data_IF_228100651950
#
_entry.id   IF_228100651950
#
_cell.length_a   1.000
_cell.length_b   1.000
_cell.length_c   1.000
_cell.angle_alpha   90.00
_cell.angle_beta   90.00
_cell.angle_gamma   90.00
#
_symmetry.space_group_name_H-M   'P 1'
#
loop_
_entity.id
_entity.type
_entity.pdbx_description
1 polymer ?
#
# COMPACT_ATOMS: atom_id res chain seq x y z
N UNK A 1 -4.90 -18.16 27.82
CA UNK A 1 -4.11 -17.45 27.32
C UNK A 1 -3.26 -18.56 26.53
N UNK A 2 -2.30 -18.09 25.52
CA UNK A 2 -1.14 -18.90 24.76
C UNK A 2 -0.41 -18.79 25.18
N UNK A 3 0.61 -19.98 25.56
CA UNK A 3 1.93 -20.27 25.76
C UNK A 3 2.58 -19.12 24.99
N UNK A 4 4.09 -18.94 25.52
CA UNK A 4 5.24 -18.68 24.74
C UNK A 4 4.95 -18.76 23.76
N UNK A 5 5.60 -20.30 22.73
CA UNK A 5 5.71 -20.76 21.93
C UNK A 5 4.31 -21.05 21.03
N UNK A 6 3.46 -20.67 21.18
CA UNK A 6 2.22 -20.76 20.54
C UNK A 6 1.86 -19.02 20.09
N UNK A 7 2.30 -18.27 20.53
CA UNK A 7 2.44 -16.97 20.43
C UNK A 7 3.69 -15.68 19.43
N UNK A 8 4.97 -17.07 19.77
CA UNK A 8 6.22 -17.00 18.57
C UNK A 8 5.83 -17.71 17.11
N UNK A 9 5.30 -19.12 17.78
CA UNK A 9 4.57 -19.25 15.86
C UNK A 9 3.56 -18.74 15.48
N UNK A 10 2.45 -17.97 16.07
CA UNK A 10 1.92 -17.30 15.16
C UNK A 10 2.50 -15.99 14.36
N UNK A 11 3.53 -15.21 15.33
CA UNK A 11 4.01 -13.99 14.90
C UNK A 11 5.01 -14.54 14.01
N UNK A 12 5.30 -15.70 14.01
CA UNK A 12 6.13 -16.23 12.99
C UNK A 12 5.69 -15.97 11.57
N UNK A 13 4.39 -16.83 11.40
CA UNK A 13 3.16 -16.93 10.15
C UNK A 13 2.86 -15.66 10.04
N UNK A 14 2.87 -14.41 10.84
CA UNK A 14 1.81 -13.52 10.72
C UNK A 14 0.31 -13.61 10.54
N UNK A 15 0.08 -14.57 11.58
CA UNK A 15 -1.36 -14.75 11.47
C UNK A 15 -2.26 -14.05 12.62
N UNK A 16 -2.42 -12.75 12.08
CA UNK A 16 -3.21 -11.99 12.75
C UNK A 16 -4.44 -12.30 12.97
N UNK A 17 -5.33 -13.48 12.33
CA UNK A 17 -6.62 -13.97 12.30
C UNK A 17 -7.13 -14.32 13.19
N UNK A 18 -5.56 -15.21 13.82
CA UNK A 18 -5.15 -15.86 15.05
C UNK A 18 -4.94 -15.14 16.28
N UNK A 19 -4.42 -14.37 16.25
CA UNK A 19 -3.90 -13.13 17.36
C UNK A 19 -4.95 -12.41 17.54
N UNK A 20 -5.76 -11.72 16.31
CA UNK A 20 -7.12 -11.05 17.21
C UNK A 20 -8.04 -12.06 17.64
N UNK A 21 -8.41 -13.34 17.26
CA UNK A 21 -9.28 -14.32 17.86
C UNK A 21 -8.82 -14.25 19.39
N UNK A 22 -7.59 -14.61 19.66
CA UNK A 22 -7.02 -14.36 20.90
C UNK A 22 -7.17 -13.11 21.75
N UNK A 23 -7.41 -12.23 21.21
CA UNK A 23 -7.34 -10.94 21.86
C UNK A 23 -8.89 -10.74 22.40
N UNK A 24 -9.30 -11.31 21.29
CA UNK A 24 -11.08 -10.94 21.52
C UNK A 24 -11.06 -11.86 23.07
N UNK A 25 -10.95 -13.05 23.71
CA UNK A 25 -11.02 -13.86 24.71
C UNK A 25 -10.57 -13.38 25.86
N UNK A 26 -9.02 -12.30 25.57
CA UNK A 26 -8.36 -12.37 26.42
C UNK A 26 -7.38 -11.00 26.42
N UNK A 27 -7.61 -9.84 26.70
CA UNK A 27 -6.93 -8.41 26.12
C UNK A 27 -5.18 -8.21 27.09
N UNK A 28 -5.27 -9.31 27.43
CA UNK A 28 -4.25 -9.04 28.72
C UNK A 28 -2.73 -10.00 27.75
N UNK A 29 -3.00 -10.29 26.59
CA UNK A 29 -2.09 -10.76 25.52
C UNK A 29 -1.34 -9.77 24.74
N UNK A 30 -1.70 -8.37 24.76
CA UNK A 30 -0.68 -6.87 24.83
C UNK A 30 0.39 -7.29 25.50
N UNK A 31 -0.01 -7.53 27.09
CA UNK A 31 1.08 -7.93 27.35
C UNK A 31 2.51 -9.00 27.13
N UNK A 32 2.55 -9.93 26.78
CA UNK A 32 3.22 -10.75 25.78
C UNK A 32 4.09 -10.31 24.84
N UNK A 33 3.17 -9.43 23.80
CA UNK A 33 3.42 -8.35 23.19
C UNK A 33 4.60 -7.46 23.81
N UNK A 34 4.69 -6.96 24.53
CA UNK A 34 5.09 -5.78 25.61
C UNK A 34 6.54 -6.64 25.58
N UNK A 35 6.30 -8.12 25.94
CA UNK A 35 7.55 -8.65 26.73
C UNK A 35 8.56 -9.07 25.78
N UNK A 36 8.12 -8.88 24.41
CA UNK A 36 8.79 -9.49 23.08
C UNK A 36 9.54 -7.97 22.10
N UNK A 37 9.19 -6.94 22.85
CA UNK A 37 9.66 -6.15 21.85
C UNK A 37 10.46 -5.57 23.13
N UNK A 38 11.05 -6.29 24.07
CA UNK A 38 12.01 -5.86 25.41
C UNK A 38 13.51 -5.98 24.55
N UNK A 39 13.94 -6.62 23.99
CA UNK A 39 15.30 -7.04 23.31
C UNK A 39 14.96 -7.69 21.17
N UNK A 40 15.58 -6.25 20.84
CA UNK A 40 15.80 -6.36 19.21
C UNK A 40 16.01 -7.19 18.91
N UNK A 41 15.62 -8.43 19.09
CA UNK A 41 15.93 -9.93 18.28
C UNK A 41 15.55 -10.02 17.05
N UNK A 42 15.93 -9.83 16.16
CA UNK A 42 16.35 -10.38 14.60
C UNK A 42 13.91 -10.27 14.34
N UNK A 43 13.72 -11.01 13.19
CA UNK A 43 11.95 -11.05 13.31
C UNK A 43 11.13 -11.24 13.38
N UNK A 44 11.13 -11.91 14.77
CA UNK A 44 10.04 -12.04 15.61
C UNK A 44 9.47 -10.57 16.33
N UNK A 45 11.22 -10.20 16.88
CA UNK A 45 10.54 -8.85 17.37
C UNK A 45 9.78 -7.69 16.76
N UNK A 46 10.45 -7.54 15.43
CA UNK A 46 9.52 -6.77 13.84
C UNK A 46 7.79 -7.10 14.37
N UNK A 47 7.93 -8.71 14.24
CA UNK A 47 6.12 -9.40 13.90
C UNK A 47 5.25 -8.93 15.33
N UNK A 48 5.78 -8.54 16.52
CA UNK A 48 5.66 -8.24 17.90
C UNK A 48 5.02 -6.82 18.01
N UNK A 49 5.97 -6.21 17.30
CA UNK A 49 5.78 -4.65 16.80
C UNK A 49 4.57 -4.30 16.48
N UNK A 50 4.86 -4.71 15.26
CA UNK A 50 3.67 -5.21 13.99
C UNK A 50 2.57 -5.62 14.76
N UNK A 51 2.65 -6.81 15.55
CA UNK A 51 1.37 -7.07 16.40
C UNK A 51 0.72 -6.53 17.23
N UNK A 52 1.65 -5.53 17.46
CA UNK A 52 0.69 -4.21 18.58
C UNK A 52 -0.29 -3.25 17.68
N UNK A 53 0.48 -3.16 16.89
CA UNK A 53 -0.65 -1.95 16.23
C UNK A 53 -1.91 -2.74 15.50
N UNK A 54 -1.73 -4.26 15.03
CA UNK A 54 -2.59 -4.77 14.62
C UNK A 54 -4.09 -5.17 15.52
N UNK A 55 -3.05 -5.28 17.13
CA UNK A 55 -4.18 -5.53 18.41
C UNK A 55 -4.80 -4.61 18.96
N UNK A 56 -4.06 -3.20 18.41
CA UNK A 56 -4.54 -1.69 19.00
C UNK A 56 -5.82 -1.53 17.99
N UNK A 57 -5.76 -1.66 16.78
CA UNK A 57 -6.79 -1.52 15.91
C UNK A 57 -8.19 -2.21 16.01
N UNK A 58 -7.38 -3.81 16.19
CA UNK A 58 -8.75 -4.53 16.19
C UNK A 58 -9.60 -4.26 17.92
N UNK A 59 -8.46 -4.09 19.21
CA UNK A 59 -9.65 -3.84 19.89
C UNK A 59 -10.21 -2.46 20.29
N UNK A 60 -10.48 -1.15 19.19
CA UNK A 60 -10.12 -0.02 19.13
C UNK A 60 -11.54 -0.30 18.39
N UNK A 61 -11.79 -1.11 17.29
CA UNK A 61 -13.20 -1.08 16.65
C UNK A 61 -14.54 -1.38 17.53
N UNK A 62 -13.78 -2.04 19.12
CA UNK A 62 -14.71 -1.95 19.83
C UNK A 62 -14.83 -1.38 21.34
N UNK A 63 -13.82 -1.14 21.39
CA UNK A 63 -13.13 0.09 22.81
C UNK A 63 -12.62 1.50 22.32
N UNK A 64 -13.28 2.45 21.77
CA UNK A 64 -12.86 3.81 21.53
C UNK A 64 -11.70 3.96 22.76
N UNK A 65 -10.50 4.70 21.96
CA UNK A 65 -9.28 5.10 22.75
C UNK A 65 -9.11 4.24 23.23
N UNK A 66 -8.85 2.91 23.65
CA UNK A 66 -7.70 2.23 23.83
C UNK A 66 -6.44 2.19 22.84
N UNK A 67 -6.08 2.60 21.75
CA UNK A 67 -4.89 2.80 20.86
C UNK A 67 -4.28 3.63 21.74
N UNK A 68 -4.92 5.09 22.17
CA UNK A 68 -4.25 6.15 22.89
C UNK A 68 -4.10 5.93 24.10
N UNK A 69 -4.64 5.26 24.96
CA UNK A 69 -4.42 4.88 26.34
C UNK A 69 -3.05 4.00 26.48
N UNK A 70 -3.21 2.99 25.25
CA UNK A 70 -1.83 2.31 24.88
C UNK A 70 -0.19 2.99 24.66
N UNK A 71 -0.47 4.01 23.69
CA UNK A 71 0.66 5.07 23.42
C UNK A 71 0.79 6.02 24.77
N UNK A 72 -0.38 6.41 25.26
CA UNK A 72 0.53 6.92 26.62
C UNK A 72 0.95 6.51 27.76
N UNK A 73 0.43 4.91 27.81
CA UNK A 73 1.20 4.46 28.41
C UNK A 73 3.07 3.88 28.05
N UNK A 74 3.11 3.82 26.69
CA UNK A 74 4.61 4.05 26.17
C UNK A 74 5.19 5.06 26.49
N UNK A 75 5.02 6.22 26.37
CA UNK A 75 5.23 7.36 26.49
C UNK A 75 5.97 7.65 27.87
N UNK A 76 4.56 6.83 29.34
CA UNK A 76 4.87 6.88 30.43
C UNK A 76 6.25 6.10 30.73
N UNK A 77 6.56 4.59 30.02
CA UNK A 77 7.50 4.14 30.88
C UNK A 77 8.82 4.66 29.79
N UNK A 78 8.71 5.79 28.90
CA UNK A 78 10.15 6.46 28.72
C UNK A 78 10.42 7.45 29.57
N UNK A 79 9.65 8.08 30.72
CA UNK A 79 9.98 8.52 31.71
C UNK A 79 10.81 8.16 32.51
N UNK A 80 11.93 8.26 33.38
CA UNK A 80 12.69 8.21 34.20
C UNK A 80 12.41 7.82 35.56
N UNK A 81 11.09 8.16 35.68
CA UNK A 81 10.15 7.93 37.02
C UNK A 81 9.96 6.12 36.74
N UNK A 82 10.19 5.85 35.60
CA UNK A 82 9.48 4.37 35.51
C UNK A 82 10.66 3.13 35.43
N UNK A 83 11.34 3.73 35.64
CA UNK A 83 13.01 2.71 35.83
C UNK A 83 13.99 2.84 34.79
N UNK A 84 13.37 3.43 33.26
CA UNK A 84 14.25 3.87 32.15
C UNK A 84 14.33 2.80 31.47
N UNK A 85 13.35 1.92 31.11
CA UNK A 85 13.36 0.66 30.36
C UNK A 85 12.90 0.55 29.15
N UNK A 86 12.75 1.55 28.74
CA UNK A 86 11.75 1.38 27.48
C UNK A 86 12.34 1.71 26.03
N UNK A 87 13.67 1.11 26.08
CA UNK A 87 14.47 1.49 24.19
C UNK A 87 13.85 0.96 22.85
N UNK A 88 12.76 0.11 23.40
CA UNK A 88 11.57 -0.38 22.06
C UNK A 88 10.74 0.83 21.95
N UNK A 89 10.16 1.80 23.04
CA UNK A 89 8.87 2.45 22.84
C UNK A 89 8.46 2.77 21.43
N UNK A 90 9.48 3.71 21.17
CA UNK A 90 9.56 4.63 19.86
C UNK A 90 8.80 3.23 18.46
N UNK A 91 9.74 2.07 18.15
CA UNK A 91 9.04 1.19 17.73
C UNK A 91 7.58 0.84 17.54
N UNK A 92 7.10 0.59 19.21
CA UNK A 92 5.55 0.23 19.20
C UNK A 92 4.76 1.30 18.90
N UNK A 93 5.30 2.29 19.40
CA UNK A 93 4.38 4.26 19.39
C UNK A 93 4.12 3.78 17.65
N UNK A 94 5.13 3.82 16.49
CA UNK A 94 5.15 4.01 15.85
C UNK A 94 4.02 3.04 15.41
N UNK A 95 3.92 1.77 15.29
CA UNK A 95 3.77 0.69 14.57
C UNK A 95 1.83 1.02 15.37
N UNK A 96 1.48 1.37 16.47
CA UNK A 96 0.32 2.02 17.04
C UNK A 96 -0.28 3.44 16.03
N UNK A 97 0.82 4.11 15.49
CA UNK A 97 0.19 5.35 15.18
C UNK A 97 -0.63 4.72 13.43
N UNK A 98 0.79 3.89 12.64
CA UNK A 98 0.49 3.66 11.57
C UNK A 98 -0.33 2.53 11.37
N UNK A 99 -1.37 2.00 12.21
CA UNK A 99 -2.64 1.23 12.65
C UNK A 99 -3.88 2.47 12.52
N UNK A 100 -3.76 3.28 13.58
CA UNK A 100 -4.16 3.69 14.11
C UNK A 100 -3.99 4.96 14.15
N UNK A 101 -4.38 5.57 12.71
CA UNK A 101 -3.54 6.99 12.48
C UNK A 101 -5.13 8.55 12.72
N UNK A 102 -6.31 7.58 12.51
CA UNK A 102 -6.81 8.45 12.80
C UNK A 102 -7.11 9.10 14.46
N UNK A 103 -7.21 8.30 15.81
CA UNK A 103 -6.92 8.11 16.96
C UNK A 103 -6.08 8.79 17.28
N UNK A 104 -4.71 8.14 17.22
CA UNK A 104 -3.26 8.11 17.71
C UNK A 104 -2.60 9.13 17.24
N UNK A 105 -3.06 9.42 15.47
CA UNK A 105 -1.94 10.39 14.92
C UNK A 105 -1.55 11.71 15.22
N UNK A 106 -2.17 12.44 16.14
CA UNK A 106 -2.05 13.71 16.79
C UNK A 106 -0.66 13.59 17.80
N UNK A 107 0.02 12.10 18.17
CA UNK A 107 1.18 11.73 19.11
C UNK A 107 2.05 12.09 17.80
N UNK A 108 2.00 12.13 16.34
CA UNK A 108 3.09 12.85 15.26
C UNK A 108 4.40 13.27 15.90
N UNK A 109 4.10 14.45 16.70
CA UNK A 109 4.68 15.73 17.10
C UNK A 109 5.53 14.62 18.09
N UNK A 110 5.03 13.72 18.78
CA UNK A 110 5.82 13.30 20.46
C UNK A 110 6.70 12.37 19.89
N UNK A 111 6.08 11.56 19.14
CA UNK A 111 7.09 10.36 18.29
C UNK A 111 8.58 11.18 17.28
N UNK A 112 8.35 12.29 16.72
CA UNK A 112 9.04 13.22 15.90
C UNK A 112 9.98 13.17 16.95
N UNK A 113 9.90 14.00 18.32
CA UNK A 113 10.76 14.37 19.15
C UNK A 113 12.21 13.43 19.91
N UNK A 114 11.49 12.16 19.59
CA UNK A 114 12.35 10.61 20.04
C UNK A 114 13.39 10.94 19.13
N UNK A 115 13.31 11.36 17.73
CA UNK A 115 14.75 11.01 16.62
C UNK A 115 15.95 11.90 17.83
N UNK A 116 16.01 12.61 18.45
CA UNK A 116 16.60 13.56 18.69
C UNK A 116 17.38 12.63 20.18
N UNK A 117 16.85 11.29 20.50
CA UNK A 117 17.35 10.66 21.36
C UNK A 117 17.84 9.49 20.62
N UNK A 118 19.50 9.05 20.56
CA UNK A 118 20.12 8.08 20.21
C UNK A 118 19.37 7.00 19.74
N UNK A 119 18.97 6.44 21.04
CA UNK A 119 18.81 4.84 20.83
C UNK A 119 17.02 5.02 20.34
N UNK A 120 16.20 5.92 20.85
CA UNK A 120 14.35 5.89 20.17
C UNK A 120 14.75 5.99 18.84
N UNK A 121 15.43 6.92 18.32
CA UNK A 121 15.75 7.56 16.60
C UNK A 121 15.10 6.59 15.71
N UNK A 122 15.66 5.31 15.18
CA UNK A 122 15.61 4.37 14.81
C UNK A 122 14.30 3.73 14.61
N UNK A 123 13.62 3.55 15.96
CA UNK A 123 12.15 2.93 16.13
C UNK A 123 11.39 4.24 15.35
N UNK A 124 11.48 5.53 15.70
CA UNK A 124 10.75 6.48 15.64
C UNK A 124 10.49 6.90 14.40
N UNK A 125 11.91 7.16 13.86
CA UNK A 125 12.10 7.15 12.01
C UNK A 125 10.81 5.93 11.06
N UNK A 126 11.25 4.43 11.99
CA UNK A 126 10.60 3.38 11.28
C UNK A 126 9.10 3.73 11.13
N UNK A 127 8.58 3.93 12.78
CA UNK A 127 7.45 4.37 13.20
C UNK A 127 6.58 5.92 11.92
N UNK A 128 7.38 6.76 11.50
CA UNK A 128 7.09 7.82 10.71
C UNK A 128 7.28 7.48 9.58
N UNK A 129 7.85 6.62 9.04
CA UNK A 129 8.05 5.78 7.78
C UNK A 129 7.19 5.14 7.48
N UNK A 130 6.08 4.95 8.34
CA UNK A 130 4.78 3.60 8.53
C UNK A 130 3.75 4.64 8.21
N UNK A 131 4.00 5.59 9.64
CA UNK A 131 3.02 6.29 9.24
C UNK A 131 2.86 7.26 7.71
N UNK A 132 3.96 7.39 6.88
CA UNK A 132 4.01 8.50 5.77
C UNK A 132 3.04 7.14 4.86
N UNK A 133 3.33 6.03 4.71
CA UNK A 133 2.82 5.39 3.59
C UNK A 133 1.25 5.29 4.40
N UNK A 134 0.30 5.01 5.41
CA UNK A 134 -1.17 5.44 5.84
C UNK A 134 -1.81 6.51 5.84
N UNK A 135 -1.39 7.71 6.40
CA UNK A 135 -1.40 8.67 6.51
C UNK A 135 -0.40 9.70 6.61
N UNK A 136 -0.09 10.45 4.90
CA UNK A 136 1.12 11.03 4.73
C UNK A 136 0.76 12.62 5.47
N UNK A 137 -0.37 12.91 5.13
CA UNK A 137 -0.49 14.31 5.83
C UNK A 137 -0.29 14.29 7.62
N UNK A 138 0.42 13.19 7.85
CA UNK A 138 0.29 13.56 9.52
C UNK A 138 1.77 13.69 9.81
N UNK A 139 2.67 13.65 8.56
CA UNK A 139 4.06 13.13 8.08
C UNK A 139 4.88 14.98 7.41
N UNK A 140 3.79 15.43 6.89
CA UNK A 140 3.79 16.38 6.32
C UNK A 140 4.35 17.54 7.35
N UNK A 141 4.28 17.69 8.22
CA UNK A 141 4.42 19.03 9.23
C UNK A 141 5.80 18.56 9.68
N UNK A 142 6.37 17.62 9.76
CA UNK A 142 7.55 17.22 10.20
C UNK A 142 8.51 17.13 9.59
N UNK A 143 8.91 18.14 8.57
CA UNK A 143 10.54 18.03 7.72
C UNK A 143 11.05 18.82 8.29
N UNK A 144 10.94 19.73 9.14
CA UNK A 144 12.17 20.18 9.98
C UNK A 144 13.26 19.33 10.77
N UNK A 145 12.49 18.59 11.25
CA UNK A 145 12.89 17.44 11.98
C UNK A 145 13.53 16.17 11.44
N UNK A 146 13.03 16.11 10.00
CA UNK A 146 13.81 14.57 9.87
C UNK A 146 14.51 15.16 8.53
N UNK A 147 14.51 16.40 8.13
CA UNK A 147 15.86 17.02 6.91
C UNK A 147 17.47 17.06 7.78
N UNK A 148 17.32 16.66 8.72
CA UNK A 148 19.09 16.84 9.35
C UNK A 148 19.23 15.42 9.47
N UNK A 149 18.35 14.50 9.52
CA UNK A 149 19.02 13.27 10.06
C UNK A 149 19.16 12.39 8.50
N UNK A 150 19.25 13.45 7.13
CA UNK A 150 19.71 12.80 5.94
C UNK A 150 21.33 12.66 5.77
N UNK A 151 21.50 13.83 7.08
CA UNK A 151 23.08 13.79 7.00
C UNK A 151 23.62 12.85 7.72
N UNK A 152 22.93 12.29 8.73
CA UNK A 152 23.35 11.33 9.60
C UNK A 152 24.52 10.87 9.24
N UNK A 153 25.59 10.29 10.45
CA UNK A 153 26.67 9.33 9.57
C UNK A 153 26.07 7.64 10.13
N UNK A 154 24.92 7.88 10.82
CA UNK A 154 24.46 6.46 11.60
C UNK A 154 23.80 6.46 9.76
N UNK A 155 23.68 5.06 9.53
CA UNK A 155 23.19 4.71 7.70
C UNK A 155 21.83 4.22 8.14
N UNK A 156 21.35 3.83 9.28
CA UNK A 156 20.16 3.37 9.63
C UNK A 156 19.31 4.69 9.57
N UNK A 157 19.60 5.26 10.67
CA UNK A 157 18.59 6.82 10.55
C UNK A 157 18.58 7.56 9.05
N UNK A 158 19.68 7.56 8.36
CA UNK A 158 19.70 8.26 7.08
C UNK A 158 18.99 7.84 5.77
N UNK A 159 18.97 5.92 6.11
CA UNK A 159 18.31 5.44 5.42
C UNK A 159 16.79 5.36 5.65
N UNK A 160 16.36 4.87 6.71
CA UNK A 160 15.21 5.54 7.11
C UNK A 160 14.23 7.17 7.05
N UNK A 161 15.28 8.21 7.23
CA UNK A 161 14.94 9.60 6.36
C UNK A 161 14.37 9.61 5.08
N UNK A 162 15.55 9.25 4.49
CA UNK A 162 15.60 9.00 3.34
C UNK A 162 14.19 8.54 2.69
N UNK A 163 13.66 7.63 3.10
CA UNK A 163 13.39 6.40 2.57
C UNK A 163 11.22 7.37 3.01
N UNK A 164 11.63 8.47 4.10
CA UNK A 164 10.32 9.13 4.81
C UNK A 164 10.27 9.97 3.33
N UNK A 165 11.22 11.29 3.19
CA UNK A 165 11.51 11.78 2.47
C UNK A 165 11.22 11.41 0.88
N UNK A 166 11.70 10.01 0.35
CA UNK A 166 10.80 9.37 -1.03
C UNK A 166 9.32 9.25 -1.10
N UNK A 167 8.48 8.97 0.09
CA UNK A 167 7.00 8.76 0.27
C UNK A 167 6.69 9.93 0.58
N UNK A 168 7.46 11.06 0.88
CA UNK A 168 6.37 11.89 1.18
C UNK A 168 6.88 13.29 -0.02
N UNK A 169 7.73 13.29 -0.92
CA UNK A 169 7.95 14.25 -2.03
C UNK A 169 6.77 13.46 -3.39
N UNK A 170 6.73 14.75 -4.17
CA UNK A 170 5.82 14.35 -5.25
C UNK A 170 6.61 14.24 -6.14
N UNK A 171 6.27 13.01 -6.64
CA UNK A 171 7.35 12.36 -8.36
C UNK A 171 7.49 13.45 -9.04
N UNK A 172 8.59 14.31 -9.61
CA UNK A 172 8.76 15.03 -10.58
C UNK A 172 7.56 16.20 -11.22
N UNK A 173 7.58 17.80 -11.42
CA UNK A 173 6.69 18.57 -11.73
C UNK A 173 5.84 18.56 -12.96
N UNK A 174 6.35 17.41 -13.49
CA UNK A 174 5.75 16.97 -14.66
C UNK A 174 4.68 15.89 -14.84
N UNK A 175 4.08 15.48 -13.77
CA UNK A 175 3.14 14.48 -13.71
C UNK A 175 1.80 15.21 -13.42
N UNK A 176 1.26 15.25 -14.93
CA UNK A 176 0.33 16.07 -15.25
C UNK A 176 -1.03 15.83 -14.13
N UNK A 177 -0.81 15.20 -13.42
CA UNK A 177 -2.70 14.69 -12.47
C UNK A 177 -2.39 15.17 -11.05
N UNK A 178 -1.11 15.92 -10.54
CA UNK A 178 -0.92 16.23 -9.46
C UNK A 178 -1.39 17.39 -9.02
N UNK A 179 -2.76 17.43 -8.42
CA UNK A 179 -3.15 18.86 -8.28
C UNK A 179 -2.92 19.04 -7.07
N UNK A 180 -2.72 18.68 -6.18
CA UNK A 180 -2.95 18.84 -4.87
C UNK A 180 -1.23 20.16 -4.12
N UNK A 181 -1.16 21.31 -3.65
CA UNK A 181 -0.27 21.45 -2.94
C UNK A 181 0.65 20.51 -1.93
N UNK A 182 0.68 19.07 -2.89
CA UNK A 182 1.72 18.38 -1.51
C UNK A 182 2.98 18.98 -0.43
N UNK A 183 3.02 18.64 0.33
CA UNK A 183 4.75 18.77 0.46
C UNK A 183 5.83 19.01 -0.22
N UNK A 184 6.28 20.30 -0.79
CA UNK A 184 7.69 20.88 -1.59
C UNK A 184 8.76 20.09 -0.53
N UNK A 185 8.34 19.10 -0.26
CA UNK A 185 10.12 18.79 0.63
C UNK A 185 11.35 18.67 -0.40
N UNK A 186 12.15 19.61 0.01
CA UNK A 186 12.93 19.71 -0.73
C UNK A 186 14.34 19.92 -0.12
N UNK A 187 15.40 19.43 -1.34
CA UNK A 187 16.94 19.55 -0.16
C UNK A 187 17.78 20.00 -1.72
N UNK A 188 18.84 20.63 -0.79
CA UNK A 188 20.34 20.86 -1.69
C UNK A 188 20.24 19.81 -2.90
N UNK A 189 20.89 20.88 -3.98
CA UNK A 189 20.98 19.14 -5.07
C UNK A 189 22.44 18.69 -4.98
N UNK A 190 23.35 19.10 -3.95
CA UNK A 190 24.37 18.41 -3.49
C UNK A 190 24.19 17.16 -2.54
N UNK A 191 23.04 17.17 -1.44
CA UNK A 191 22.51 16.33 -0.79
C UNK A 191 21.68 15.31 -1.70
N UNK A 192 20.57 15.79 -2.63
CA UNK A 192 20.47 14.86 -3.24
C UNK A 192 21.18 13.83 -4.18
N UNK A 193 21.97 14.41 -4.79
CA UNK A 193 22.99 14.11 -5.64
C UNK A 193 23.99 12.85 -4.96
N UNK A 194 24.25 13.21 -3.36
CA UNK A 194 24.94 12.41 -2.54
C UNK A 194 24.17 11.00 -2.13
N UNK A 195 23.04 11.50 -1.88
CA UNK A 195 21.68 10.25 -1.68
C UNK A 195 21.58 9.28 -2.89
N UNK A 196 21.60 9.92 -4.28
CA UNK A 196 21.37 9.08 -5.01
C UNK A 196 22.71 8.09 -5.51
N UNK A 197 23.42 8.67 -4.75
CA UNK A 197 24.77 7.24 -4.87
C UNK A 197 25.18 7.06 -3.77
N UNK A 198 24.36 6.65 -2.51
CA UNK A 198 25.00 6.21 -1.48
C UNK A 198 24.64 4.74 -1.35
N UNK A 199 25.66 4.01 -1.74
CA UNK A 199 25.65 2.70 -1.39
C UNK A 199 25.40 1.62 -0.39
N UNK A 200 25.79 2.78 0.94
CA UNK A 200 25.55 2.14 2.07
C UNK A 200 24.31 1.07 2.35
N UNK A 201 24.65 0.08 3.03
CA UNK A 201 23.09 -0.87 2.97
C UNK A 201 23.14 -0.88 4.26
N UNK A 202 21.63 -0.90 4.36
CA UNK A 202 20.90 -1.02 5.78
C UNK A 202 19.25 -2.24 5.53
N UNK A 203 19.09 -2.10 6.83
CA UNK A 203 18.28 -3.59 7.03
C UNK A 203 16.98 -2.69 7.36
N UNK A 204 15.48 -2.92 7.12
CA UNK A 204 14.55 -2.32 7.00
C UNK A 204 13.09 -3.08 7.12
N UNK A 205 12.37 -2.95 8.24
CA UNK A 205 11.49 -4.35 8.11
C UNK A 205 9.89 -3.52 7.49
N UNK A 206 10.13 -4.35 6.55
CA UNK A 206 9.12 -3.45 5.68
C UNK A 206 7.91 -4.94 5.78
N UNK A 207 7.17 -4.91 5.07
CA UNK A 207 5.89 -5.79 4.99
C UNK A 207 5.77 -7.65 5.30
N UNK A 208 6.20 -7.59 7.13
CA UNK A 208 7.11 -8.72 7.13
C UNK A 208 7.54 -8.89 7.34
N UNK A 209 8.57 -8.49 6.40
CA UNK A 209 9.93 -9.12 6.36
C UNK A 209 11.09 -8.28 6.98
N UNK A 210 12.74 -8.66 7.35
CA UNK A 210 13.42 -7.76 6.69
C UNK A 210 14.17 -7.79 5.23
N UNK A 211 14.48 -6.40 4.84
CA UNK A 211 14.61 -6.14 3.79
C UNK A 211 16.27 -5.26 3.90
N UNK A 212 16.67 -6.01 3.26
CA UNK A 212 18.30 -5.27 2.76
C UNK A 212 17.73 -4.34 1.67
N UNK A 213 18.41 -2.79 1.82
CA UNK A 213 18.32 -1.88 0.85
C UNK A 213 19.35 -1.09 1.26
N UNK A 214 20.05 -0.35 -0.19
CA UNK A 214 21.05 0.60 -0.37
C UNK A 214 20.27 1.87 -0.14
N UNK A 215 21.23 2.83 0.63
CA UNK A 215 20.23 4.04 0.76
C UNK A 215 19.59 5.06 -0.05
N UNK A 216 20.83 5.08 -1.48
CA UNK A 216 19.82 5.38 -3.05
C UNK A 216 18.49 4.58 -3.69
N UNK A 217 18.48 3.66 -2.63
CA UNK A 217 16.77 2.61 -3.66
C UNK A 217 15.96 3.26 -2.77
N UNK A 218 16.22 3.37 -0.69
CA UNK A 218 15.18 4.04 0.24
C UNK A 218 15.03 5.36 -0.78
N UNK A 219 16.28 6.41 -1.13
CA UNK A 219 15.91 7.59 -1.69
C UNK A 219 14.74 7.52 -3.01
N UNK A 220 15.40 6.57 -3.54
CA UNK A 220 14.43 6.12 -4.95
C UNK A 220 13.25 5.55 -4.82
N UNK A 221 12.92 5.24 -3.58
CA UNK A 221 11.77 4.44 -3.31
C UNK A 221 10.61 4.15 -4.49
N UNK A 222 10.28 2.84 -5.07
CA UNK A 222 9.40 2.59 -5.53
C UNK A 222 7.86 2.74 -4.67
N UNK A 223 7.12 3.80 -5.35
CA UNK A 223 5.47 3.78 -4.49
C UNK A 223 4.62 3.21 -5.22
N UNK A 224 3.58 2.35 -4.93
CA UNK A 224 2.36 2.07 -5.26
C UNK A 224 1.45 3.05 -4.63
N UNK A 225 0.70 3.88 -5.09
CA UNK A 225 -0.06 4.21 -4.17
C UNK A 225 -1.98 4.13 -4.43
N UNK A 226 -2.42 3.57 -3.66
CA UNK A 226 -3.47 2.94 -3.87
C UNK A 226 -4.75 3.77 -2.93
N UNK A 227 -5.96 3.66 -3.54
CA UNK A 227 -7.86 4.36 -2.62
C UNK A 227 -8.45 3.77 -3.37
N UNK A 228 -9.61 2.93 -2.07
CA UNK A 228 -10.71 2.98 -2.71
C UNK A 228 -11.90 3.96 -2.04
N UNK A 229 -12.89 3.53 -3.38
CA UNK A 229 -14.33 4.20 -2.69
C UNK A 229 -15.31 3.43 -3.68
N UNK A 230 -16.85 3.62 -2.81
CA UNK A 230 -17.66 2.71 -3.00
C UNK A 230 -18.68 3.59 -4.35
N UNK A 231 -18.49 2.58 -5.35
CA UNK A 231 -19.52 3.19 -6.54
C UNK A 231 -20.78 2.42 -6.98
N UNK A 232 -21.26 3.06 -8.21
CA UNK A 232 -22.58 2.35 -8.36
C UNK A 232 -21.92 1.18 -9.83
N UNK A 233 -22.35 0.26 -10.27
CA UNK A 233 -21.78 -0.14 -12.06
C UNK A 233 -23.80 -0.55 -11.48
N UNK A 234 -24.35 0.53 -12.68
CA UNK A 234 -25.72 0.38 -12.52
C UNK A 234 -26.59 0.46 -10.92
N UNK A 235 -27.41 -0.78 -10.56
CA UNK A 235 -27.72 -1.55 -9.06
C UNK A 235 -27.08 -2.21 -8.34
N UNK A 236 -25.62 -2.10 -8.72
CA UNK A 236 -24.48 -2.83 -7.99
C UNK A 236 -23.80 -2.08 -7.07
N UNK A 237 -23.82 -1.76 -5.74
CA UNK A 237 -22.80 -1.17 -5.04
C UNK A 237 -21.14 -2.02 -5.51
N UNK A 238 -20.64 -1.39 -5.39
CA UNK A 238 -18.92 -2.42 -5.58
C UNK A 238 -17.68 -1.39 -4.88
N UNK A 239 -16.94 -2.15 -4.36
CA UNK A 239 -15.46 -1.08 -3.87
C UNK A 239 -14.66 -1.36 -5.26
N UNK A 240 -14.39 0.23 -5.24
CA UNK A 240 -13.35 0.30 -6.89
C UNK A 240 -11.99 0.48 -5.79
N UNK A 241 -11.10 -0.42 -6.05
CA UNK A 241 -9.97 0.16 -5.61
C UNK A 241 -8.69 0.26 -6.82
N UNK A 242 -8.26 1.45 -7.01
CA UNK A 242 -7.36 1.95 -7.97
C UNK A 242 -6.16 2.14 -7.36
N UNK A 243 -5.01 1.80 -8.26
CA UNK A 243 -3.66 2.00 -7.77
C UNK A 243 -2.90 2.52 -9.12
N UNK A 244 -1.93 3.43 -8.49
CA UNK A 244 -1.03 3.94 -9.59
C UNK A 244 0.45 3.84 -8.95
N UNK A 245 1.84 4.05 -10.24
CA UNK A 245 2.55 4.41 -9.82
C UNK A 245 3.32 5.82 -10.22
N UNK A 246 3.90 6.13 -10.30
CA UNK A 246 4.97 7.66 -10.93
C UNK A 246 4.56 7.57 -12.47
N UNK A 247 4.54 6.17 -13.05
CA UNK A 247 4.36 6.14 -14.30
C UNK A 247 3.10 6.35 -14.62
N UNK A 248 2.24 5.70 -14.25
CA UNK A 248 0.58 5.45 -14.53
C UNK A 248 -0.07 4.28 -13.55
N UNK A 249 -1.16 4.47 -13.96
CA UNK A 249 -2.50 3.49 -12.98
C UNK A 249 -1.66 2.13 -13.78
N UNK A 250 -1.83 1.19 -12.30
CA UNK A 250 -1.17 -0.04 -12.52
C UNK A 250 -2.00 -1.18 -12.11
N UNK A 251 -3.11 -0.78 -11.42
CA UNK A 251 -4.48 -1.67 -11.00
C UNK A 251 -5.64 -1.32 -10.58
N UNK A 252 -6.91 -1.73 -11.04
CA UNK A 252 -8.27 -1.63 -10.86
C UNK A 252 -8.57 -2.95 -10.18
N UNK A 253 -8.98 -2.89 -8.84
CA UNK A 253 -9.85 -3.84 -8.30
C UNK A 253 -11.82 -3.55 -7.89
N UNK A 254 -12.45 -4.25 -8.11
CA UNK A 254 -13.58 -3.93 -7.95
C UNK A 254 -14.21 -5.32 -6.94
N UNK A 255 -13.37 -5.83 -6.07
CA UNK A 255 -13.90 -6.38 -5.37
C UNK A 255 -13.89 -5.74 -3.66
N UNK A 256 -14.08 -6.52 -2.81
CA UNK A 256 -13.98 -6.02 -1.24
C UNK A 256 -12.26 -5.21 -0.82
N UNK A 257 -12.22 -4.42 0.14
CA UNK A 257 -11.33 -3.49 -0.18
C UNK A 257 -10.19 -4.47 0.80
N UNK A 258 -10.45 -5.05 1.65
CA UNK A 258 -9.28 -6.39 2.45
C UNK A 258 -8.63 -6.83 1.73
N UNK A 259 -9.27 -7.77 0.95
CA UNK A 259 -8.90 -8.79 -0.26
C UNK A 259 -8.51 -7.92 -1.43
N UNK A 260 -8.56 -6.95 -1.94
CA UNK A 260 -8.41 -6.51 -2.84
C UNK A 260 -7.00 -5.89 -3.02
N UNK A 261 -6.75 -5.62 -1.81
CA UNK A 261 -5.28 -4.83 -0.86
C UNK A 261 -4.40 -5.82 -0.81
N UNK A 262 -5.07 -6.92 -0.12
CA UNK A 262 -3.96 -8.38 -0.35
C UNK A 262 -3.81 -9.07 -2.06
N UNK A 263 -4.37 -8.86 -2.64
CA UNK A 263 -4.14 -9.33 -3.80
C UNK A 263 -3.23 -7.89 -4.59
N UNK A 264 -3.94 -6.64 -4.39
CA UNK A 264 -2.27 -6.01 -5.14
C UNK A 264 -1.00 -5.96 -4.29
N UNK A 265 -1.14 -6.26 -2.94
CA UNK A 265 0.27 -6.55 -2.59
C UNK A 265 1.10 -7.55 -3.03
N UNK A 266 0.18 -9.15 -3.79
CA UNK A 266 0.48 -10.09 -3.68
C UNK A 266 1.36 -9.54 -5.38
N UNK A 267 0.28 -8.94 -6.33
CA UNK A 267 0.63 -8.52 -7.96
C UNK A 267 1.83 -7.78 -7.68
N UNK A 268 2.34 -6.77 -6.82
CA UNK A 268 3.12 -5.60 -6.56
C UNK A 268 4.47 -6.21 -6.03
N UNK A 269 4.46 -7.17 -5.25
CA UNK A 269 5.49 -8.06 -4.87
C UNK A 269 5.97 -8.86 -5.95
N UNK A 270 5.10 -9.34 -6.90
CA UNK A 270 6.03 -10.37 -8.35
C UNK A 270 6.12 -9.39 -9.26
N UNK A 271 6.21 -8.08 -9.12
CA UNK A 271 6.78 -7.18 -10.31
C UNK A 271 7.43 -6.43 -9.69
N UNK A 272 7.37 -6.05 -8.53
CA UNK A 272 8.32 -4.78 -8.01
C UNK A 272 9.19 -5.68 -6.64
N UNK A 273 10.82 -5.69 -7.09
CA UNK A 273 11.42 -5.97 -5.75
C UNK A 273 11.37 -5.33 -4.65
N UNK A 274 11.48 -4.27 -4.32
CA UNK A 274 11.71 -3.36 -3.56
C UNK A 274 10.37 -2.27 -3.46
N UNK A 275 9.41 -2.16 -3.16
CA UNK A 275 8.45 -1.34 -3.49
C UNK A 275 7.66 -0.81 -1.87
N UNK A 276 6.66 0.49 -2.01
CA UNK A 276 6.38 0.79 -0.35
C UNK A 276 4.48 0.85 -1.18
N UNK A 277 3.62 -0.02 -0.26
CA UNK A 277 2.43 0.33 -0.54
C UNK A 277 1.86 1.76 -0.26
N UNK A 278 0.92 2.94 -0.69
CA UNK A 278 0.90 4.33 -0.29
C UNK A 278 -0.54 4.00 0.03
N UNK A 279 -1.77 3.86 1.04
CA UNK A 279 -2.98 4.57 1.28
C UNK A 279 -3.12 5.83 0.92
N UNK A 280 -3.39 6.39 -0.15
CA UNK A 280 -3.46 7.75 -0.86
C UNK A 280 -4.15 7.97 -1.67
N UNK A 281 -5.04 9.15 -2.03
CA UNK A 281 -6.37 9.30 -2.87
C UNK A 281 -5.18 9.66 -4.17
N UNK A 282 -4.53 10.87 -4.11
CA UNK A 282 -3.38 11.31 -5.00
C UNK A 282 -2.53 9.99 -5.27
N UNK A 283 -2.26 10.33 -6.94
CA UNK A 283 -2.78 10.00 -8.16
C UNK A 283 -3.60 9.83 -8.30
N UNK A 284 -4.57 8.91 -7.95
CA UNK A 284 -5.45 8.63 -8.53
C UNK A 284 -6.90 8.87 -9.05
N UNK A 285 -7.21 10.33 -7.71
CA UNK A 285 -7.78 11.16 -8.10
C UNK A 285 -8.59 11.07 -9.30
N UNK A 286 -7.90 11.55 -10.18
CA UNK A 286 -8.34 11.38 -12.01
C UNK A 286 -8.80 10.48 -12.40
N UNK A 287 -8.28 9.19 -12.07
CA UNK A 287 -8.76 7.91 -12.61
C UNK A 287 -9.93 7.91 -11.81
N UNK A 288 -9.95 8.01 -10.58
CA UNK A 288 -11.44 7.87 -9.94
C UNK A 288 -12.39 8.34 -10.62
N UNK A 289 -12.02 9.82 -11.20
CA UNK A 289 -13.03 10.91 -11.89
C UNK A 289 -13.69 9.96 -12.82
N UNK A 290 -12.05 9.62 -13.70
CA UNK A 290 -13.12 9.53 -15.13
C UNK A 290 -13.60 7.80 -14.96
N UNK A 291 -13.43 7.08 -13.97
CA UNK A 291 -14.23 5.97 -14.21
C UNK A 291 -16.15 6.13 -13.35
N UNK A 292 -16.29 7.12 -13.04
CA UNK A 292 -17.78 7.87 -12.43
C UNK A 292 -17.87 7.83 -13.59
N UNK A 293 -17.45 9.08 -13.97
CA UNK A 293 -18.06 9.45 -15.42
C UNK A 293 -18.43 8.63 -16.35
N UNK A 294 -17.69 7.28 -16.44
CA UNK A 294 -17.75 6.32 -17.42
C UNK A 294 -18.99 5.30 -16.92
N UNK A 295 -19.26 5.12 -15.70
CA UNK A 295 -20.19 4.12 -15.07
C UNK A 295 -21.73 5.43 -15.16
N UNK A 296 -21.22 6.49 -14.86
CA UNK A 296 -22.74 7.23 -15.53
C UNK A 296 -22.72 7.50 -16.88
N UNK A 297 -22.16 6.90 -17.91
CA UNK A 297 -22.08 7.12 -19.25
C UNK A 297 -21.99 8.18 -19.87
N UNK A 298 -21.30 9.22 -18.96
CA UNK A 298 -20.63 10.35 -19.34
C UNK A 298 -19.47 10.55 -20.15
N UNK A 299 -18.93 9.13 -19.96
CA UNK A 299 -17.38 9.40 -20.52
C UNK A 299 -17.43 7.85 -21.70
N UNK A 300 -17.19 7.90 -22.37
CA UNK A 300 -16.56 6.45 -23.65
C UNK A 300 -14.64 6.12 -23.89
N UNK A 301 -14.25 7.29 -23.53
CA UNK A 301 -12.90 7.01 -23.44
C UNK A 301 -12.17 7.72 -22.04
N UNK A 302 -10.91 6.63 -21.70
CA UNK A 302 -10.00 7.32 -20.84
C UNK A 302 -8.82 7.90 -21.47
N UNK A 303 -8.10 8.57 -20.50
CA UNK A 303 -7.35 9.49 -21.21
C UNK A 303 -5.94 9.41 -20.08
N UNK A 304 -6.21 8.17 -19.13
CA UNK A 304 -5.20 8.20 -17.84
C UNK A 304 -3.64 7.29 -18.42
N UNK A 305 -3.00 7.82 -18.25
CA UNK A 305 -1.57 6.89 -18.46
C UNK A 305 -1.54 5.69 -17.77
N UNK A 306 -1.12 4.44 -18.42
CA UNK A 306 -1.02 2.94 -18.13
C UNK A 306 0.15 2.56 -17.71
N UNK A 307 0.52 1.60 -16.61
CA UNK A 307 1.60 1.08 -16.09
C UNK A 307 1.31 0.07 -15.74
N UNK A 308 1.35 -1.19 -17.05
CA UNK A 308 0.85 -2.72 -17.35
C UNK A 308 1.77 -3.37 -16.83
N UNK A 309 1.68 -4.01 -16.03
CA UNK A 309 2.59 -5.23 -15.51
C UNK A 309 2.72 -6.20 -15.94
N UNK A 310 2.90 -7.17 -16.68
CA UNK A 310 2.56 -8.31 -17.37
C UNK A 310 3.98 -9.14 -18.46
N UNK A 311 3.60 -10.37 -18.50
CA UNK A 311 4.02 -11.01 -19.62
C UNK A 311 4.10 -10.58 -20.79
N UNK A 312 4.70 -10.71 -22.16
CA UNK A 312 5.26 -10.10 -23.04
C UNK A 312 3.75 -10.15 -23.91
N UNK A 313 3.67 -11.57 -24.09
CA UNK A 313 2.12 -11.90 -24.55
C UNK A 313 0.85 -11.40 -23.56
N UNK A 314 0.90 -11.10 -22.39
CA UNK A 314 0.01 -10.25 -21.54
C UNK A 314 -0.10 -9.11 -22.22
N UNK A 315 1.16 -8.39 -22.18
CA UNK A 315 0.69 -7.15 -22.68
C UNK A 315 0.60 -6.55 -23.44
N UNK A 316 0.50 -7.80 -24.96
CA UNK A 316 0.51 -7.68 -26.18
C UNK A 316 -1.03 -8.14 -26.37
N UNK A 317 -1.74 -8.63 -25.66
CA UNK A 317 -3.29 -8.97 -25.44
C UNK A 317 -3.89 -7.77 -24.82
N UNK A 318 -3.58 -7.27 -23.71
CA UNK A 318 -4.12 -5.65 -23.37
C UNK A 318 -4.37 -4.61 -24.32
N UNK A 319 -2.87 -4.69 -25.03
CA UNK A 319 -2.65 -3.54 -26.30
C UNK A 319 -4.00 -4.08 -27.39
N UNK A 320 -4.21 -4.89 -27.56
CA UNK A 320 -5.45 -5.12 -28.55
C UNK A 320 -6.70 -4.89 -27.92
N UNK A 321 -6.59 -5.23 -26.24
CA UNK A 321 -8.17 -4.54 -25.66
C UNK A 321 -8.39 -3.15 -25.65
N UNK A 322 -7.43 -2.44 -25.64
CA UNK A 322 -7.56 -1.17 -25.65
C UNK A 322 -7.83 -0.77 -26.94
N UNK A 323 -7.45 -1.20 -28.60
CA UNK A 323 -8.36 -1.25 -29.49
C UNK A 323 -9.72 -1.56 -29.79
N UNK A 324 -10.17 -2.09 -28.90
CA UNK A 324 -11.56 -1.95 -28.72
C UNK A 324 -12.60 -1.10 -28.29
N UNK A 325 -13.32 -0.48 -29.47
CA UNK A 325 -13.93 0.79 -29.10
C UNK A 325 -14.98 0.62 -27.93
N UNK A 326 -15.70 1.40 -27.50
CA UNK A 326 -17.07 1.74 -26.54
C UNK A 326 -18.26 1.25 -27.50
N UNK A 327 -18.84 -0.15 -26.83
CA UNK A 327 -19.99 -0.20 -27.50
C UNK A 327 -19.73 -1.18 -28.96
N UNK A 328 -18.57 -1.81 -28.74
CA UNK A 328 -18.27 -2.80 -29.65
C UNK A 328 -17.23 -4.12 -28.96
N UNK A 329 -18.00 -5.46 -29.23
CA UNK A 329 -17.60 -6.82 -28.68
C UNK A 329 -16.30 -7.22 -29.58
N UNK A 330 -15.24 -8.20 -29.23
CA UNK A 330 -14.53 -9.23 -30.11
C UNK A 330 -14.97 -10.50 -28.93
N UNK A 331 -14.63 -11.46 -30.09
CA UNK A 331 -14.20 -12.71 -29.96
C UNK A 331 -12.59 -12.96 -29.42
N UNK A 332 -12.77 -14.38 -28.51
CA UNK A 332 -11.28 -14.45 -28.40
C UNK A 332 -10.60 -14.47 -29.51
N UNK A 333 -11.39 -15.41 -30.39
CA UNK A 333 -10.96 -16.02 -31.53
C UNK A 333 -9.78 -14.58 -32.61
N UNK A 334 -11.23 -13.86 -32.39
CA UNK A 334 -10.63 -12.61 -33.22
C UNK A 334 -9.35 -11.50 -32.58
N UNK A 335 -9.18 -11.55 -31.04
CA UNK A 335 -8.20 -11.19 -30.28
C UNK A 335 -7.04 -11.99 -30.75
N UNK A 336 -7.02 -13.37 -30.46
CA UNK A 336 -6.12 -14.47 -31.41
C UNK A 336 -5.41 -13.81 -32.35
N UNK A 337 -6.42 -13.97 -33.37
CA UNK A 337 -5.67 -13.63 -34.92
C UNK A 337 -5.15 -12.38 -34.62
N UNK A 338 -5.60 -11.18 -34.16
CA UNK A 338 -5.18 -9.60 -34.46
C UNK A 338 -3.34 -9.78 -33.57
N UNK A 339 -3.43 -10.78 -32.04
CA UNK A 339 -2.38 -11.14 -31.73
C UNK A 339 -1.20 -11.37 -31.90
N UNK A 340 -1.58 -12.31 -33.26
CA UNK A 340 -0.31 -13.27 -34.27
C UNK A 340 -0.49 -14.70 -33.82
N UNK A 341 -1.38 -15.42 -32.99
CA UNK A 341 -1.74 -16.55 -32.40
C UNK A 341 -3.05 -16.99 -32.69
N UNK A 342 -3.13 -17.40 -34.16
CA UNK A 342 -4.70 -18.10 -34.49
C UNK A 342 -4.96 -18.76 -33.78
N UNK A 343 -4.84 -19.90 -33.20
CA UNK A 343 -5.12 -21.12 -32.45
C UNK A 343 -4.52 -20.87 -30.43
N UNK A 344 -4.42 -19.45 -30.37
CA UNK A 344 -4.16 -18.80 -29.00
C UNK A 344 -5.71 -18.75 -28.35
N UNK A 345 -7.05 -18.91 -28.48
CA UNK A 345 -7.73 -18.18 -28.18
C UNK A 345 -7.92 -18.88 -26.48
N UNK A 346 -7.49 -19.74 -26.02
CA UNK A 346 -7.68 -19.88 -24.88
C UNK A 346 -6.42 -19.23 -23.65
N UNK A 347 -5.23 -18.92 -24.37
CA UNK A 347 -4.27 -17.87 -24.12
C UNK A 347 -4.67 -16.89 -23.82
N UNK A 348 -5.79 -15.97 -24.73
CA UNK A 348 -5.88 -14.78 -24.78
C UNK A 348 -6.97 -14.82 -23.33
N UNK A 349 -7.90 -15.87 -23.50
CA UNK A 349 -8.77 -16.10 -22.48
C UNK A 349 -8.14 -15.96 -21.07
N UNK A 350 -6.81 -16.85 -20.72
CA UNK A 350 -6.09 -16.80 -19.87
C UNK A 350 -5.34 -15.07 -19.32
N UNK A 351 -4.96 -14.13 -20.63
CA UNK A 351 -4.46 -13.36 -20.44
C UNK A 351 -5.20 -11.98 -19.71
N UNK A 352 -6.57 -12.23 -20.51
CA UNK A 352 -7.88 -11.69 -20.10
C UNK A 352 -8.36 -11.13 -19.00
N UNK A 353 -8.18 -12.50 -18.39
CA UNK A 353 -8.39 -13.02 -16.58
C UNK A 353 -7.25 -12.30 -15.96
N UNK A 354 -6.31 -12.60 -16.55
CA UNK A 354 -5.08 -11.53 -15.59
C UNK A 354 -4.75 -10.08 -15.83
N UNK A 355 -5.53 -9.80 -16.73
CA UNK A 355 -5.73 -8.04 -16.87
C UNK A 355 -5.98 -7.32 -15.31
N UNK A 356 -4.75 -6.52 -14.81
CA UNK A 356 -5.15 -6.07 -13.41
C UNK A 356 -5.26 -4.33 -13.40
N UNK A 357 -6.08 -3.71 -14.63
CA UNK A 357 -6.57 -2.58 -14.86
C UNK A 357 -7.58 -2.85 -15.67
N UNK A 358 -9.06 -4.01 -15.33
CA UNK A 358 -10.03 -3.69 -15.35
C UNK A 358 -11.02 -2.34 -15.79
N UNK A 359 -11.98 -2.55 -16.83
CA UNK A 359 -12.79 -1.48 -16.90
C UNK A 359 -12.04 -0.81 -18.12
N UNK A 360 -10.78 0.01 -17.75
CA UNK A 360 -9.61 0.76 -18.87
C UNK A 360 -9.37 -0.01 -19.51
N UNK A 361 -8.71 -1.05 -19.72
CA UNK A 361 -8.05 -1.86 -20.63
C UNK A 361 -9.54 -2.90 -20.21
N UNK A 362 -10.51 -2.83 -21.59
CA UNK A 362 -11.64 -3.63 -21.55
C UNK A 362 -12.04 -4.43 -21.74
N UNK A 363 -11.51 -5.45 -21.00
CA UNK A 363 -11.58 -7.18 -20.69
C UNK A 363 -12.94 -7.44 -20.85
N UNK A 364 -13.75 -6.64 -20.40
CA UNK A 364 -15.20 -6.98 -20.54
C UNK A 364 -15.70 -7.30 -21.63
N UNK A 365 -15.11 -6.17 -23.03
CA UNK A 365 -15.77 -6.35 -24.34
C UNK A 365 -15.25 -7.67 -25.23
N UNK A 366 -14.75 -8.73 -24.50
CA UNK A 366 -14.31 -9.86 -25.09
C UNK A 366 -15.40 -11.06 -24.56
N UNK A 367 -15.86 -11.58 -25.25
CA UNK A 367 -16.91 -12.68 -25.77
C UNK A 367 -16.81 -13.82 -26.27
N UNK A 368 -17.29 -14.64 -25.60
CA UNK A 368 -17.41 -16.42 -26.57
C UNK A 368 -17.83 -15.73 -28.16
N UNK A 369 -17.86 -16.89 -29.05
CA UNK A 369 -18.21 -16.66 -30.12
C UNK A 369 -19.72 -16.75 -30.60
N UNK A 370 -20.49 -17.81 -29.41
CA UNK A 370 -22.17 -17.70 -29.49
C UNK A 370 -22.42 -16.49 -28.37
N UNK A 371 -21.61 -15.57 -28.09
CA UNK A 371 -22.07 -14.59 -26.99
C UNK A 371 -22.22 -15.01 -25.40
N UNK A 372 -21.72 -15.76 -25.16
CA UNK A 372 -21.53 -15.93 -24.21
C UNK A 372 -20.52 -15.29 -23.17
N UNK A 373 -20.88 -15.00 -21.83
CA UNK A 373 -20.36 -14.33 -21.05
C UNK A 373 -19.60 -15.00 -20.06
N UNK A 374 -18.19 -15.70 -20.34
CA UNK A 374 -17.38 -16.05 -19.81
C UNK A 374 -16.07 -15.71 -18.98
N UNK A 375 -15.61 -15.63 -18.59
CA UNK A 375 -14.05 -15.24 -18.21
C UNK A 375 -13.45 -14.05 -17.66
N UNK A 376 -14.76 -13.58 -16.27
CA UNK A 376 -13.96 -12.05 -16.01
C UNK A 376 -13.65 -11.68 -14.51
N UNK A 377 -12.28 -11.28 -14.47
CA UNK A 377 -12.01 -11.31 -13.42
C UNK A 377 -12.77 -10.62 -12.05
N UNK A 378 -13.61 -9.83 -12.23
CA UNK A 378 -14.59 -9.26 -11.32
C UNK A 378 -15.90 -9.95 -11.54
N UNK A 379 -15.97 -10.96 -12.07
CA UNK A 379 -17.12 -11.82 -12.07
C UNK A 379 -18.24 -11.36 -12.88
N UNK A 380 -18.79 -12.58 -13.56
CA UNK A 380 -19.73 -12.27 -14.36
C UNK A 380 -20.73 -11.36 -14.88
N UNK A 381 -21.14 -11.19 -13.14
CA UNK A 381 -22.63 -10.09 -13.40
C UNK A 381 -22.05 -8.41 -13.45
N UNK A 382 -20.85 -8.00 -13.13
CA UNK A 382 -20.24 -7.38 -13.56
C UNK A 382 -19.83 -6.77 -14.46
N UNK A 383 -19.36 -8.10 -15.70
CA UNK A 383 -19.58 -7.76 -16.91
C UNK A 383 -20.52 -7.55 -17.78
N UNK A 384 -21.38 -8.42 -17.50
CA UNK A 384 -22.83 -8.26 -18.01
C UNK A 384 -23.09 -7.04 -17.85
N UNK A 385 -23.33 -5.95 -16.62
CA UNK A 385 -23.91 -4.67 -16.55
C UNK A 385 -23.07 -3.88 -17.44
N UNK A 386 -21.68 -3.72 -17.24
CA UNK A 386 -20.64 -3.16 -17.93
C UNK A 386 -20.94 -2.57 -19.49
N UNK A 387 -21.43 -4.23 -20.04
CA UNK A 387 -22.15 -4.40 -21.64
C UNK A 387 -23.38 -3.87 -21.35
N UNK A 388 -24.46 -3.75 -20.46
CA UNK A 388 -25.59 -3.04 -20.50
C UNK A 388 -25.29 -1.50 -20.33
N UNK A 389 -24.54 -1.27 -19.71
CA UNK A 389 -23.79 0.06 -19.53
C UNK A 389 -23.67 0.69 -20.92
N UNK A 390 -22.72 0.11 -21.83
CA UNK A 390 -22.52 0.22 -23.29
C UNK A 390 -22.99 -0.25 -24.34
N UNK A 391 -24.78 -0.53 -23.77
CA UNK A 391 -25.64 -0.63 -24.76
C UNK A 391 -25.26 -1.71 -25.74
N UNK A 392 -24.63 -3.10 -25.25
CA UNK A 392 -24.05 -4.38 -25.72
C UNK A 392 -25.31 -5.17 -26.10
N UNK A 393 -25.85 -5.51 -24.75
CA UNK A 393 -26.46 -6.34 -24.25
C UNK A 393 -27.89 -5.88 -23.28
#
# INVERSE_FOLDING_TARGET
>A
MPSKIELEQVLAKRDWKQLCHWVKENKNIYRQLMARIYVKDGIVFWRAVEALGVVADYIEQEEPNYAVELVRRYFWMLNEESGGTAWNASDAIGSILAHCPETCGHFNWMLSGLIEDESLRDGALWGLAQLAQVAPHLVDPLEERIRPILESEVPLARGLAALIYALMRIPQEDFAFYREKGPRWTVPIELDQRLQKDKTSVEVYQDGQLIRYLVQELWQAQTVAYWTERVMIKDLEVELTVASTPIGMCWLGLGPSVEEEKTLRTWASRWFPKWFLMRKREPNREAISQLQEYLDAKRREFTIPLHQMGTPFQRQVWEELLRIPYGVTRSYGEIALRVGNPKGQRAVGMANNRNPIGIVVPCHRVIGKNGSLTGYAGGVDIKQRLLELERLV
#
